data_IF_048183019473
#
_entry.id   IF_048183019473
#
_cell.length_a   1.000
_cell.length_b   1.000
_cell.length_c   1.000
_cell.angle_alpha   90.00
_cell.angle_beta   90.00
_cell.angle_gamma   90.00
#
_symmetry.space_group_name_H-M   'P 1'
#
loop_
_entity.id
_entity.type
_entity.pdbx_description
1 polymer ?
#
# COMPACT_ATOMS: atom_id res chain seq x y z
N UNK A 1 -12.36 -20.66 -2.65
CA UNK A 1 -11.34 -20.26 -3.07
C UNK A 1 -10.93 -19.57 -3.98
N UNK A 2 -9.57 -18.77 -3.54
CA UNK A 2 -9.34 -17.61 -4.00
C UNK A 2 -7.98 -18.36 -5.24
N UNK A 3 -8.33 -17.86 -6.74
CA UNK A 3 -7.15 -18.29 -7.95
C UNK A 3 -6.98 -17.21 -8.25
N UNK A 4 -5.31 -17.12 -8.34
CA UNK A 4 -4.48 -16.00 -9.15
C UNK A 4 -3.90 -16.16 -10.70
N UNK A 5 -3.91 -15.39 -10.87
CA UNK A 5 -3.61 -15.55 -12.51
C UNK A 5 -1.84 -15.32 -12.46
N UNK A 6 -1.50 -16.32 -13.36
CA UNK A 6 -0.24 -16.16 -13.69
C UNK A 6 0.24 -16.98 -14.98
N UNK A 7 0.18 -15.89 -16.27
CA UNK A 7 0.88 -16.24 -17.70
C UNK A 7 0.07 -17.37 -17.93
N UNK A 8 -1.50 -17.29 -18.32
CA UNK A 8 -2.10 -17.95 -18.49
C UNK A 8 -3.00 -19.05 -17.49
N UNK A 9 -2.27 -19.69 -16.34
CA UNK A 9 -2.64 -20.52 -15.60
C UNK A 9 -3.41 -19.81 -14.38
N UNK A 10 -4.22 -20.87 -13.87
CA UNK A 10 -5.06 -20.99 -12.49
C UNK A 10 -4.27 -21.37 -11.48
N UNK A 11 -3.66 -20.55 -10.45
CA UNK A 11 -2.99 -21.06 -9.19
C UNK A 11 -3.72 -20.75 -8.20
N UNK A 12 -3.74 -21.81 -7.12
CA UNK A 12 -4.18 -21.59 -5.75
C UNK A 12 -3.19 -20.72 -5.42
N UNK A 13 -3.86 -19.65 -4.23
CA UNK A 13 -3.33 -18.60 -4.11
C UNK A 13 -1.92 -19.05 -3.07
N UNK A 14 -1.77 -19.75 -2.74
CA UNK A 14 -0.68 -20.60 -1.53
C UNK A 14 0.26 -20.85 -2.56
N UNK A 15 0.08 -21.19 -3.69
CA UNK A 15 1.10 -22.11 -4.36
C UNK A 15 1.54 -20.48 -4.87
N UNK A 16 1.24 -19.33 -5.59
CA UNK A 16 1.61 -18.37 -6.34
C UNK A 16 2.35 -17.41 -5.54
N UNK A 17 2.04 -17.32 -3.86
CA UNK A 17 2.72 -16.22 -3.04
C UNK A 17 3.80 -17.12 -2.78
N UNK A 18 4.42 -17.87 -2.35
CA UNK A 18 5.46 -19.09 -2.26
C UNK A 18 6.08 -19.03 -3.97
N UNK A 19 5.78 -18.83 -5.41
CA UNK A 19 6.37 -18.94 -6.16
C UNK A 19 6.66 -17.24 -6.49
N UNK A 20 5.59 -16.63 -6.15
CA UNK A 20 6.42 -14.80 -6.14
C UNK A 20 7.38 -14.61 -4.95
N UNK A 21 7.65 -14.87 -3.91
CA UNK A 21 8.52 -14.96 -2.84
C UNK A 21 10.03 -16.02 -3.51
N UNK A 22 9.31 -16.68 -3.91
CA UNK A 22 10.82 -17.26 -5.10
C UNK A 22 11.47 -16.63 -5.86
N UNK A 23 10.54 -16.13 -6.82
CA UNK A 23 10.93 -15.50 -8.15
C UNK A 23 11.86 -14.12 -7.63
N UNK A 24 10.54 -13.93 -7.01
CA UNK A 24 11.34 -12.22 -6.16
C UNK A 24 11.51 -11.91 -5.01
N UNK A 25 12.48 -12.51 -4.64
CA UNK A 25 13.06 -12.24 -3.25
C UNK A 25 13.41 -11.16 -2.71
N UNK A 26 13.35 -10.29 -3.43
CA UNK A 26 13.13 -8.30 -3.14
C UNK A 26 12.39 -7.91 -4.09
N UNK A 27 11.16 -7.55 -4.27
CA UNK A 27 10.34 -6.46 -4.91
C UNK A 27 10.26 -5.17 -4.62
N UNK A 28 10.97 -4.28 -5.55
CA UNK A 28 10.82 -2.85 -5.45
C UNK A 28 9.86 -2.42 -5.56
N UNK A 29 9.22 -2.59 -5.39
CA UNK A 29 8.05 -1.95 -5.73
C UNK A 29 7.24 -2.04 -4.08
N UNK A 30 7.42 -3.32 -3.27
CA UNK A 30 7.28 -2.56 -1.90
C UNK A 30 8.34 -1.96 -1.22
N UNK A 31 9.15 -2.32 -1.83
CA UNK A 31 10.16 -1.31 -0.77
C UNK A 31 10.29 0.10 -0.96
N UNK A 32 10.21 0.15 -2.49
CA UNK A 32 9.85 1.53 -2.57
C UNK A 32 8.99 2.55 -1.98
N UNK A 33 7.78 1.90 -1.98
CA UNK A 33 6.53 2.23 -0.78
C UNK A 33 6.77 1.70 0.76
N UNK A 34 7.37 1.23 0.93
CA UNK A 34 7.95 1.17 2.50
C UNK A 34 8.84 2.51 2.81
N UNK A 35 9.46 2.82 1.58
CA UNK A 35 10.53 3.76 1.89
C UNK A 35 9.95 5.48 2.07
N UNK A 36 8.87 5.64 1.12
CA UNK A 36 7.84 6.64 0.49
C UNK A 36 7.16 6.41 2.49
N UNK A 37 6.82 5.55 2.85
CA UNK A 37 6.23 5.55 3.95
C UNK A 37 6.84 5.88 5.29
N UNK A 38 8.20 5.45 5.44
CA UNK A 38 9.31 5.76 6.45
C UNK A 38 9.70 7.45 6.35
N UNK A 39 9.71 7.85 5.09
CA UNK A 39 9.66 9.17 4.62
C UNK A 39 8.60 10.06 5.18
N UNK A 40 7.31 9.83 5.32
CA UNK A 40 6.25 10.32 5.11
C UNK A 40 6.04 10.23 7.01
N UNK A 41 6.35 9.07 7.45
CA UNK A 41 6.69 9.18 9.23
C UNK A 41 7.59 10.07 9.88
N UNK A 42 8.53 10.34 9.08
CA UNK A 42 9.22 10.76 9.51
C UNK A 42 8.94 12.39 9.37
N UNK A 43 8.67 12.76 8.62
CA UNK A 43 8.56 13.95 8.01
C UNK A 43 7.39 14.38 9.36
N UNK A 44 6.45 13.60 9.54
CA UNK A 44 4.95 13.53 10.44
C UNK A 44 5.51 13.61 11.64
N UNK A 45 6.80 13.20 11.93
CA UNK A 45 6.93 13.15 13.20
C UNK A 45 7.94 13.98 14.01
N UNK A 46 9.04 15.05 13.08
CA UNK A 46 8.96 16.07 12.71
C UNK A 46 8.21 17.29 13.02
N UNK A 47 7.09 17.29 12.25
CA UNK A 47 5.86 17.89 12.70
C UNK A 47 5.75 18.23 13.97
N UNK A 48 5.96 19.16 14.88
CA UNK A 48 5.71 19.69 15.73
C UNK A 48 4.17 20.04 16.02
N UNK A 49 3.06 18.92 16.05
CA UNK A 49 1.31 19.12 15.97
C UNK A 49 1.41 19.74 17.06
N UNK A 50 1.21 20.76 17.53
CA UNK A 50 0.35 21.92 18.53
C UNK A 50 -0.95 21.18 18.97
N UNK A 51 -1.04 20.17 19.43
CA UNK A 51 -2.53 19.74 19.93
C UNK A 51 -2.76 20.82 20.85
N UNK A 52 -4.32 21.19 20.06
CA UNK A 52 -5.34 22.16 20.55
C UNK A 52 -5.53 21.54 21.96
N UNK A 53 -5.53 21.23 23.29
CA UNK A 53 -6.97 20.75 24.05
C UNK A 53 -8.05 20.93 23.63
N UNK A 54 -9.07 20.62 23.80
CA UNK A 54 -10.51 19.84 23.36
C UNK A 54 -11.07 20.66 24.80
N UNK A 55 -12.39 21.71 24.64
CA UNK A 55 -12.63 22.27 26.19
C UNK A 55 -13.19 21.52 26.96
N UNK A 56 -13.35 21.59 27.81
CA UNK A 56 -13.90 21.23 29.10
C UNK A 56 -15.71 21.02 28.93
N UNK A 57 -16.57 21.83 28.12
CA UNK A 57 -17.80 21.42 27.84
C UNK A 57 -18.00 21.61 26.43
N UNK A 58 -18.91 20.58 25.57
CA UNK A 58 -19.22 20.49 24.12
C UNK A 58 -18.00 19.72 23.37
N UNK A 59 -17.79 18.89 23.84
CA UNK A 59 -16.51 18.75 22.92
C UNK A 59 -16.54 18.32 22.16
N UNK A 60 -18.07 17.34 21.57
CA UNK A 60 -18.73 16.93 20.19
C UNK A 60 -18.44 18.39 19.42
N UNK A 61 -19.42 19.58 19.73
CA UNK A 61 -19.42 20.70 18.82
C UNK A 61 -17.65 21.05 18.56
N UNK A 62 -17.17 21.51 19.63
CA UNK A 62 -15.77 21.86 19.26
C UNK A 62 -14.86 20.57 18.00
N UNK A 63 -14.99 19.79 18.08
CA UNK A 63 -14.46 18.64 17.28
C UNK A 63 -15.24 19.04 15.55
N UNK A 64 -16.26 19.09 16.01
CA UNK A 64 -16.91 19.90 14.66
C UNK A 64 -16.02 20.87 13.76
N UNK A 65 -16.21 22.13 14.88
CA UNK A 65 -15.07 23.00 14.21
C UNK A 65 -13.73 23.29 13.97
N UNK A 66 -13.47 22.16 14.94
CA UNK A 66 -12.30 21.87 14.23
C UNK A 66 -12.10 21.21 12.84
N UNK A 67 -12.84 20.35 12.98
CA UNK A 67 -12.78 19.63 11.59
C UNK A 67 -13.37 20.40 10.09
N UNK A 68 -14.23 21.46 9.90
CA UNK A 68 -14.44 22.64 9.52
C UNK A 68 -13.12 23.43 9.27
N UNK A 69 -12.61 23.84 10.30
CA UNK A 69 -11.67 24.54 9.89
C UNK A 69 -10.45 24.28 8.84
N UNK A 70 -10.26 22.75 9.01
CA UNK A 70 -9.25 21.79 8.29
C UNK A 70 -9.69 21.82 6.83
N UNK A 71 -11.35 21.52 6.10
CA UNK A 71 -11.80 21.75 5.47
C UNK A 71 -11.90 23.16 4.56
N UNK A 72 -12.51 23.91 5.67
CA UNK A 72 -12.73 25.67 4.91
C UNK A 72 -11.80 26.54 4.94
N UNK A 73 -11.95 26.89 3.64
CA UNK A 73 -11.33 28.08 3.28
C UNK A 73 -11.20 29.49 4.04
N UNK A 74 -12.53 29.40 4.88
CA UNK A 74 -13.13 30.67 5.94
C UNK A 74 -12.22 30.56 7.24
N UNK A 75 -11.65 31.53 7.33
CA UNK A 75 -10.93 32.50 8.45
C UNK A 75 -12.11 32.17 9.33
N UNK A 76 -13.65 32.09 9.50
CA UNK A 76 -14.37 32.79 10.80
C UNK A 76 -14.41 31.63 11.79
N UNK A 77 -14.45 30.22 11.30
CA UNK A 77 -14.63 28.93 12.09
C UNK A 77 -13.72 29.22 13.10
N UNK A 78 -11.99 29.33 12.76
CA UNK A 78 -11.30 29.85 13.98
C UNK A 78 -11.37 30.30 14.89
N UNK A 79 -12.32 31.68 14.60
CA UNK A 79 -12.15 32.88 15.53
C UNK A 79 -13.72 32.30 16.82
N UNK A 80 -13.95 31.53 16.54
CA UNK A 80 -15.40 31.16 17.65
C UNK A 80 -14.64 30.79 18.82
N UNK A 81 -13.86 29.33 18.86
CA UNK A 81 -13.13 28.97 20.01
C UNK A 81 -12.17 30.34 20.67
N UNK A 82 -11.47 30.83 20.10
CA UNK A 82 -10.61 31.68 20.61
C UNK A 82 -11.10 33.52 20.79
N UNK A 83 -12.56 33.64 20.84
CA UNK A 83 -13.04 34.99 20.59
C UNK A 83 -13.60 34.73 21.88
N UNK A 84 -13.77 35.63 23.05
CA UNK A 84 -13.89 35.91 24.14
C UNK A 84 -15.05 35.72 24.08
N UNK A 85 -16.12 36.50 23.39
CA UNK A 85 -17.32 36.11 23.64
C UNK A 85 -18.27 35.17 23.59
N UNK A 86 -17.70 33.98 22.77
CA UNK A 86 -18.18 32.88 22.72
C UNK A 86 -17.48 31.41 23.59
N UNK A 87 -16.05 32.33 24.58
CA UNK A 87 -15.80 31.41 25.40
C UNK A 87 -16.24 30.65 26.34
N UNK A 88 -17.33 31.27 26.92
CA UNK A 88 -18.36 30.38 27.85
C UNK A 88 -19.04 29.57 27.25
N UNK A 89 -19.67 29.38 26.11
CA UNK A 89 -20.42 28.49 25.46
C UNK A 89 -19.21 26.44 25.63
N UNK A 90 -17.99 26.69 25.99
CA UNK A 90 -17.25 25.97 26.30
C UNK A 90 -16.14 25.50 27.85
N UNK A 91 -16.79 26.54 28.30
CA UNK A 91 -16.50 26.36 29.94
C UNK A 91 -17.44 26.10 30.98
N UNK A 92 -18.72 26.70 30.38
CA UNK A 92 -19.93 26.81 31.48
C UNK A 92 -20.74 25.40 31.33
N UNK A 93 -21.14 25.07 32.22
CA UNK A 93 -22.18 23.49 31.76
C UNK A 93 -23.38 23.94 31.93
N UNK A 94 -24.09 24.99 31.70
CA UNK A 94 -25.20 25.93 31.56
C UNK A 94 -25.16 25.71 29.88
N UNK A 95 -24.06 25.43 28.47
CA UNK A 95 -24.67 25.65 27.18
C UNK A 95 -24.18 24.17 26.79
N UNK A 96 -24.20 23.34 27.97
CA UNK A 96 -24.07 21.77 27.29
C UNK A 96 -25.03 21.18 26.12
N UNK A 97 -24.64 20.91 25.54
CA UNK A 97 -25.67 20.30 24.28
C UNK A 97 -26.23 19.15 24.49
N UNK A 98 -27.17 18.78 25.09
CA UNK A 98 -27.78 17.72 24.87
C UNK A 98 -28.35 17.19 23.64
N UNK A 99 -28.24 16.29 23.34
CA UNK A 99 -28.57 15.59 22.04
C UNK A 99 -29.58 14.69 22.23
N UNK A 100 -30.15 14.12 22.95
CA UNK A 100 -31.38 13.57 23.68
C UNK A 100 -32.32 13.99 23.71
N UNK A 101 -31.97 16.07 23.95
CA UNK A 101 -33.27 16.75 24.24
C UNK A 101 -33.88 16.93 22.89
N UNK A 102 -35.48 17.15 22.67
CA UNK A 102 -36.19 16.71 22.17
C UNK A 102 -36.17 18.44 21.13
N UNK A 103 -36.31 19.45 21.54
CA UNK A 103 -35.56 20.64 20.94
C UNK A 103 -34.58 20.33 20.14
N UNK A 104 -33.16 19.77 20.66
CA UNK A 104 -32.36 19.64 19.75
C UNK A 104 -32.15 18.69 18.72
N UNK A 105 -33.50 17.28 18.87
CA UNK A 105 -33.50 16.38 17.68
C UNK A 105 -34.16 16.95 16.80
N UNK A 106 -35.28 17.61 17.16
CA UNK A 106 -36.20 18.73 15.68
C UNK A 106 -35.72 19.48 15.36
N UNK A 107 -34.32 19.84 15.76
CA UNK A 107 -33.52 21.01 15.06
C UNK A 107 -32.73 20.07 14.25
N UNK A 108 -32.05 19.21 14.42
CA UNK A 108 -31.25 18.66 13.57
C UNK A 108 -31.46 16.97 12.98
N UNK A 109 -32.84 17.00 12.54
CA UNK A 109 -33.09 15.68 12.13
C UNK A 109 -32.40 15.18 10.85
N UNK A 110 -32.15 16.08 9.99
CA UNK A 110 -30.92 15.38 8.95
C UNK A 110 -30.09 15.04 9.43
N UNK A 111 -29.02 15.44 10.23
CA UNK A 111 -28.15 15.38 11.19
C UNK A 111 -28.28 13.75 11.40
N UNK A 112 -29.43 13.33 12.56
CA UNK A 112 -29.43 12.48 12.99
C UNK A 112 -29.64 11.22 11.99
N UNK A 113 -30.81 11.21 11.06
CA UNK A 113 -30.66 10.47 10.04
C UNK A 113 -29.61 10.10 9.22
N UNK A 114 -28.24 11.02 9.12
CA UNK A 114 -27.09 10.45 8.63
C UNK A 114 -26.39 9.94 9.72
N UNK A 115 -26.30 10.02 10.66
CA UNK A 115 -25.57 9.17 11.66
C UNK A 115 -26.13 7.84 12.06
N UNK A 116 -27.35 7.86 11.88
CA UNK A 116 -28.05 6.16 12.03
C UNK A 116 -27.61 5.50 10.47
N UNK A 117 -27.54 6.09 9.12
CA UNK A 117 -27.30 5.08 8.10
C UNK A 117 -25.78 5.26 8.28
N UNK A 118 -24.81 5.87 8.72
CA UNK A 118 -23.56 5.62 9.47
C UNK A 118 -23.18 4.82 10.36
N UNK A 119 -24.07 4.48 11.28
CA UNK A 119 -23.93 2.92 12.05
C UNK A 119 -24.28 1.90 11.83
N UNK A 120 -25.14 2.16 10.91
CA UNK A 120 -26.20 0.84 9.95
C UNK A 120 -24.68 0.57 9.43
N UNK A 121 -23.71 1.27 8.73
CA UNK A 121 -22.70 0.67 7.81
C UNK A 121 -22.04 0.30 8.46
N UNK A 122 -21.75 0.66 9.47
CA UNK A 122 -20.76 -0.11 10.77
C UNK A 122 -21.10 -1.45 11.22
N UNK A 123 -22.24 -1.42 11.90
CA UNK A 123 -23.27 -2.91 12.36
C UNK A 123 -22.82 -3.86 10.95
N UNK A 124 -23.10 -3.42 10.00
CA UNK A 124 -23.19 -4.45 8.49
C UNK A 124 -22.25 -4.94 8.36
N UNK A 125 -20.90 -4.48 8.68
CA UNK A 125 -19.54 -4.87 8.65
C UNK A 125 -18.92 -5.73 9.86
N UNK A 126 -19.91 -6.06 10.92
CA UNK A 126 -19.12 -6.77 12.37
C UNK A 126 -19.98 -8.54 12.37
N UNK A 127 -20.83 -8.63 11.53
CA UNK A 127 -21.43 -10.50 11.20
C UNK A 127 -20.84 -10.56 9.94
N UNK A 128 -19.65 -11.60 10.81
CA UNK A 128 -18.89 -12.70 10.71
C UNK A 128 -18.38 -13.77 11.35
N UNK A 129 -18.28 -13.64 12.36
CA UNK A 129 -17.49 -14.48 13.68
C UNK A 129 -16.62 -15.41 13.38
N UNK A 130 -17.38 -16.13 12.41
CA UNK A 130 -16.41 -17.71 12.19
C UNK A 130 -15.76 -17.95 10.62
N UNK A 131 -14.93 -17.00 9.82
CA UNK A 131 -13.85 -17.47 9.14
C UNK A 131 -12.53 -16.62 9.06
N UNK A 132 -11.60 -17.46 9.44
CA UNK A 132 -10.27 -17.78 9.79
C UNK A 132 -9.60 -16.22 9.10
N UNK A 133 -8.71 -15.45 9.52
CA UNK A 133 -7.84 -14.43 9.38
C UNK A 133 -7.41 -14.28 7.96
N UNK A 134 -8.24 -13.56 6.93
CA UNK A 134 -7.84 -13.44 5.68
C UNK A 134 -7.74 -12.31 5.67
N UNK A 135 -6.44 -11.33 5.20
CA UNK A 135 -6.19 -10.18 5.09
C UNK A 135 -6.75 -9.81 3.97
N UNK A 136 -8.21 -9.21 3.98
CA UNK A 136 -9.19 -8.09 3.02
C UNK A 136 -8.41 -7.16 2.95
N UNK A 137 -8.00 -6.73 1.72
CA UNK A 137 -7.72 -5.75 0.87
C UNK A 137 -8.72 -4.60 1.18
N UNK A 138 -8.78 -3.84 2.18
CA UNK A 138 -9.18 -2.64 1.82
C UNK A 138 -9.30 -1.91 0.78
N UNK A 139 -10.80 -1.87 0.22
CA UNK A 139 -11.55 -1.05 -0.89
C UNK A 139 -10.76 0.18 -1.07
N UNK A 140 -9.51 0.24 -1.78
CA UNK A 140 -8.92 1.74 -1.85
C UNK A 140 -10.21 2.73 -3.21
N UNK A 141 -10.85 3.96 -2.52
CA UNK A 141 -11.47 4.82 -3.20
C UNK A 141 -10.78 4.49 -4.57
N UNK A 142 -11.08 4.50 -5.76
CA UNK A 142 -10.78 5.23 -6.76
C UNK A 142 -10.56 6.40 -7.27
N UNK A 143 -9.35 7.11 -6.77
CA UNK A 143 -8.45 8.54 -6.85
C UNK A 143 -8.28 8.54 -8.30
N UNK A 144 -9.60 8.77 -9.31
CA UNK A 144 -8.83 9.23 -10.71
C UNK A 144 -8.69 10.69 -10.47
N UNK A 145 -7.50 11.55 -10.68
CA UNK A 145 -7.34 12.64 -10.60
C UNK A 145 -5.16 12.50 -10.51
N UNK A 146 -5.54 13.28 -11.55
CA UNK A 146 -3.68 13.57 -11.69
C UNK A 146 -2.56 12.68 -11.71
N UNK A 147 -2.05 13.00 -13.27
CA UNK A 147 -0.88 12.42 -13.15
C UNK A 147 0.34 13.47 -12.21
N UNK A 148 0.54 12.58 -11.05
CA UNK A 148 1.44 12.84 -10.35
C UNK A 148 2.85 13.05 -10.90
N UNK A 149 3.25 14.19 -11.27
CA UNK A 149 4.55 14.60 -12.31
C UNK A 149 5.96 13.18 -11.61
N UNK A 150 6.33 12.70 -11.70
CA UNK A 150 7.71 11.96 -11.30
C UNK A 150 8.38 12.79 -10.38
N UNK A 151 8.12 12.71 -9.22
CA UNK A 151 8.87 13.36 -8.27
C UNK A 151 10.08 13.17 -8.35
N UNK A 152 11.11 14.53 -9.10
CA UNK A 152 12.13 14.47 -9.56
C UNK A 152 13.43 13.27 -8.59
N UNK A 153 13.85 12.87 -9.47
CA UNK A 153 14.58 11.46 -8.52
C UNK A 153 16.18 12.21 -8.51
N UNK A 154 16.26 12.26 -7.06
CA UNK A 154 16.97 12.78 -6.24
C UNK A 154 18.51 11.83 -6.87
N UNK A 155 19.35 12.58 -6.87
CA UNK A 155 20.75 12.06 -7.05
C UNK A 155 21.02 10.30 -6.06
N UNK A 156 20.22 10.32 -5.08
CA UNK A 156 20.97 9.21 -4.05
C UNK A 156 20.46 7.90 -4.46
N UNK A 157 18.88 7.70 -5.41
CA UNK A 157 17.93 6.93 -5.34
C UNK A 157 18.71 6.17 -6.54
N UNK A 158 19.43 6.93 -7.48
CA UNK A 158 20.20 6.44 -9.03
C UNK A 158 21.51 5.67 -7.98
N UNK A 159 22.64 6.16 -7.22
CA UNK A 159 23.16 5.31 -6.71
C UNK A 159 22.78 4.11 -5.67
N UNK A 160 21.53 4.22 -5.46
CA UNK A 160 21.20 2.99 -4.95
C UNK A 160 20.82 2.30 -5.31
N UNK A 161 20.27 2.27 -6.34
CA UNK A 161 19.57 1.46 -7.94
C UNK A 161 20.74 0.44 -8.24
N UNK A 162 22.07 1.56 -8.76
CA UNK A 162 23.05 1.07 -9.55
C UNK A 162 23.32 -0.56 -8.53
N UNK A 163 23.87 -0.02 -7.14
CA UNK A 163 24.30 -0.60 -6.16
C UNK A 163 23.22 -1.60 -5.55
N UNK A 164 22.08 -1.61 -5.85
CA UNK A 164 20.67 -2.63 -6.08
C UNK A 164 21.03 -3.84 -7.59
N UNK A 165 20.91 -2.99 -8.59
CA UNK A 165 21.40 -3.93 -9.21
C UNK A 165 22.64 -4.80 -9.15
N UNK A 166 24.23 -4.43 -8.68
CA UNK A 166 24.84 -5.09 -8.38
C UNK A 166 24.66 -5.87 -7.69
N UNK A 167 23.70 -5.82 -6.70
CA UNK A 167 23.67 -6.85 -5.75
C UNK A 167 23.18 -8.04 -5.86
N UNK A 168 21.88 -7.74 -6.88
CA UNK A 168 21.12 -8.68 -7.55
C UNK A 168 21.72 -9.70 -8.28
N UNK A 169 22.68 -8.97 -9.12
CA UNK A 169 23.33 -9.74 -10.45
C UNK A 169 24.56 -10.13 -9.31
N UNK A 170 25.00 -10.08 -8.41
CA UNK A 170 25.85 -11.25 -7.02
C UNK A 170 25.14 -12.36 -7.25
N UNK A 171 23.87 -12.26 -6.33
CA UNK A 171 22.89 -13.35 -6.11
C UNK A 171 22.26 -14.47 -7.33
N UNK A 172 22.12 -13.65 -8.36
CA UNK A 172 22.04 -14.51 -9.88
C UNK A 172 23.50 -15.64 -10.07
N UNK A 173 24.29 -14.72 -10.10
CA UNK A 173 25.80 -15.43 -10.36
C UNK A 173 26.18 -16.33 -9.09
N UNK A 174 25.84 -16.59 -7.88
CA UNK A 174 25.64 -17.31 -7.08
C UNK A 174 24.95 -18.94 -7.16
N UNK A 175 23.61 -18.21 -7.66
CA UNK A 175 22.63 -19.41 -8.16
C UNK A 175 23.12 -19.98 -8.97
N UNK A 176 23.70 -19.36 -9.87
CA UNK A 176 23.99 -20.05 -11.56
C UNK A 176 24.96 -20.97 -11.19
N UNK A 177 26.03 -20.60 -10.40
CA UNK A 177 27.19 -21.50 -10.24
C UNK A 177 26.91 -22.54 -9.07
N UNK A 178 26.13 -22.56 -7.96
CA UNK A 178 25.05 -23.94 -7.50
C UNK A 178 24.32 -25.01 -8.57
N UNK A 179 23.49 -23.81 -9.31
CA UNK A 179 23.19 -24.75 -10.36
C UNK A 179 24.37 -25.35 -11.08
N UNK A 180 25.09 -24.89 -11.70
CA UNK A 180 25.69 -25.70 -12.58
C UNK A 180 26.57 -26.91 -11.55
N UNK A 181 27.00 -26.86 -10.18
CA UNK A 181 27.52 -27.64 -9.42
C UNK A 181 26.92 -28.65 -9.29
N UNK A 182 25.51 -28.39 -9.01
CA UNK A 182 24.45 -29.59 -8.99
C UNK A 182 24.21 -30.68 -10.65
N UNK A 183 24.14 -29.71 -11.36
CA UNK A 183 24.30 -30.55 -12.53
C UNK A 183 25.78 -31.27 -12.72
N UNK A 184 26.46 -30.96 -12.62
CA UNK A 184 27.59 -31.74 -12.79
C UNK A 184 27.98 -33.05 -11.38
N UNK A 185 27.02 -32.58 -10.40
CA UNK A 185 27.11 -33.84 -9.72
C UNK A 185 25.86 -35.22 -9.99
N UNK A 186 25.22 -34.51 -11.02
CA UNK A 186 24.09 -35.40 -11.41
C UNK A 186 24.64 -36.18 -12.90
N UNK A 187 25.98 -36.33 -13.52
CA UNK A 187 26.38 -35.94 -14.50
C UNK A 187 26.53 -38.01 -13.96
N UNK A 188 25.75 -38.84 -15.12
CA UNK A 188 26.34 -40.40 -14.84
C UNK A 188 27.82 -40.27 -15.12
N UNK A 189 28.49 -41.17 -14.47
CA UNK A 189 30.19 -41.04 -14.93
C UNK A 189 29.84 -42.03 -16.27
N UNK A 190 30.62 -41.23 -17.07
CA UNK A 190 30.77 -41.61 -18.46
C UNK A 190 32.35 -42.24 -18.73
N UNK A 191 33.21 -42.87 -17.91
CA UNK A 191 34.03 -44.00 -17.15
C UNK A 191 33.44 -45.38 -18.59
N UNK A 192 33.36 -45.42 -19.33
CA UNK A 192 33.69 -46.44 -20.55
C UNK A 192 33.00 -46.47 -21.72
N UNK A 193 32.59 -45.37 -22.24
CA UNK A 193 31.64 -45.47 -24.13
C UNK A 193 32.52 -44.10 -24.82
N UNK A 194 34.11 -45.34 -25.11
CA UNK A 194 34.49 -44.33 -26.22
C UNK A 194 33.66 -45.06 -28.03
N UNK A 195 33.05 -44.11 -28.01
CA UNK A 195 32.83 -43.89 -29.32
C UNK A 195 32.59 -42.59 -29.72
N UNK A 196 34.17 -42.34 -30.22
CA UNK A 196 34.29 -41.24 -30.90
C UNK A 196 34.23 -41.34 -32.27
N UNK A 197 32.97 -40.72 -32.77
CA UNK A 197 32.88 -40.67 -33.98
C UNK A 197 33.02 -39.30 -34.38
N UNK A 198 33.91 -39.27 -35.30
CA UNK A 198 34.31 -37.50 -35.52
C UNK A 198 33.20 -36.92 -35.82
N UNK A 199 32.88 -36.16 -35.35
CA UNK A 199 32.05 -35.27 -36.09
C UNK A 199 32.48 -34.43 -37.16
N UNK A 200 32.31 -35.24 -38.37
CA UNK A 200 32.78 -34.69 -39.87
C UNK A 200 31.69 -33.38 -39.83
N UNK A 201 32.26 -31.97 -39.89
CA UNK A 201 31.71 -30.33 -39.33
C UNK A 201 31.06 -30.66 -41.33
N UNK A 202 29.36 -30.72 -40.57
CA UNK A 202 28.19 -30.51 -41.44
C UNK A 202 28.98 -29.02 -41.77
N UNK A 203 29.52 -28.36 -42.94
CA UNK A 203 29.65 -27.17 -43.51
C UNK A 203 29.14 -27.21 -44.33
N UNK A 204 27.53 -27.77 -44.47
CA UNK A 204 26.37 -27.24 -45.68
C UNK A 204 26.23 -25.41 -45.07
N UNK A 205 26.94 -25.15 -46.11
CA UNK A 205 26.90 -23.65 -46.79
C UNK A 205 24.76 -23.63 -47.15
N UNK A 206 24.32 -22.83 -46.51
CA UNK A 206 22.24 -22.93 -47.30
C UNK A 206 22.43 -22.39 -48.86
N UNK A 207 21.70 -23.19 -49.19
CA UNK A 207 21.55 -22.55 -50.80
C UNK A 207 20.93 -21.58 -50.98
N UNK A 208 21.27 -20.37 -51.17
CA UNK A 208 20.41 -19.08 -51.24
C UNK A 208 19.18 -19.81 -52.61
N UNK A 209 18.15 -20.08 -52.44
CA UNK A 209 17.14 -19.64 -53.58
C UNK A 209 17.07 -18.44 -54.16
N UNK A 210 17.16 -18.00 -55.02
CA UNK A 210 16.91 -16.67 -55.93
C UNK A 210 15.62 -17.05 -56.16
N UNK A 211 14.43 -16.00 -55.86
CA UNK A 211 13.68 -15.85 -56.34
C UNK A 211 13.22 -15.41 -57.68
N UNK A 212 12.55 -16.26 -58.47
CA UNK A 212 11.69 -15.63 -59.68
C UNK A 212 10.49 -15.74 -59.82
#
# INVERSE_FOLDING_TARGET
MLTEYVHGYLLDSKLYYKLKALSEPFDYKEYKKERIAKKLEEKTAERITIKKKLPKVNKTFAAVIQKDENQSKHPKTKEIMEDDRFKEMFFNEEFEINQESDDFRRLNRRRMEERVDEEKSEEDEVIDEDEEIVPKLKKKRKFEGELIEEPDEDGEDKIFKERFEEKVEKVKRVRNKEKKSKILKQKPDLVGRRTAVPMQRFLRKPKLYNQR
#
